data_IF_497688940401
#
_entry.id   IF_497688940401
#
_cell.length_a   1.000
_cell.length_b   1.000
_cell.length_c   1.000
_cell.angle_alpha   90.00
_cell.angle_beta   90.00
_cell.angle_gamma   90.00
#
_symmetry.space_group_name_H-M   'P 1'
#
loop_
_entity.id
_entity.type
_entity.pdbx_description
1 polymer ?
#
# COMPACT_ATOMS: atom_id res chain seq x y z
N UNK A 1 -3.54 8.52 10.91
CA UNK A 1 -4.09 7.35 10.04
C UNK A 1 -4.50 6.26 11.14
N UNK A 2 -5.21 5.48 11.19
CA UNK A 2 -5.34 4.43 11.83
C UNK A 2 -4.91 3.52 11.04
N UNK A 3 -5.16 1.73 11.53
CA UNK A 3 -4.85 0.61 10.21
C UNK A 3 -6.28 0.73 9.65
N UNK A 4 -7.42 1.00 9.84
CA UNK A 4 -8.36 0.70 9.37
C UNK A 4 -8.39 1.35 8.53
N UNK A 5 -8.58 2.77 8.63
CA UNK A 5 -8.92 4.58 7.80
C UNK A 5 -7.64 3.70 6.27
N UNK A 6 -6.37 3.08 6.78
CA UNK A 6 -5.02 2.87 5.84
C UNK A 6 -5.92 1.99 5.05
N UNK A 7 -6.17 0.64 5.48
CA UNK A 7 -6.64 -0.56 4.45
C UNK A 7 -7.50 0.21 3.73
N UNK A 8 -8.81 0.89 3.88
CA UNK A 8 -9.43 1.18 3.58
C UNK A 8 -9.26 2.39 2.08
N UNK A 9 -8.28 3.21 2.63
CA UNK A 9 -7.36 3.55 1.41
C UNK A 9 -6.46 3.17 0.45
N UNK A 10 -5.69 1.92 0.90
CA UNK A 10 -4.69 0.97 0.01
C UNK A 10 -5.66 0.46 -0.75
N UNK A 11 -7.19 -0.15 -0.27
CA UNK A 11 -8.00 -0.69 -1.05
C UNK A 11 -8.69 0.25 -2.10
N UNK A 12 -8.71 1.44 -1.87
CA UNK A 12 -9.42 2.43 -2.95
C UNK A 12 -8.75 2.78 -3.87
N UNK A 13 -7.13 3.04 -3.62
CA UNK A 13 -5.96 3.03 -4.51
C UNK A 13 -5.35 1.75 -5.34
N UNK A 14 -5.60 0.71 -4.85
CA UNK A 14 -5.44 -0.56 -5.95
C UNK A 14 -6.81 -0.66 -6.82
N UNK A 15 -8.04 -0.43 -6.55
CA UNK A 15 -9.07 -0.66 -7.46
C UNK A 15 -9.28 0.74 -8.08
N UNK A 16 -7.80 1.33 -8.36
CA UNK A 16 -7.41 2.10 -9.77
C UNK A 16 -7.07 1.57 -10.38
N UNK A 17 -5.77 1.02 -9.93
CA UNK A 17 -5.25 0.27 -11.09
C UNK A 17 -5.52 -1.18 -11.87
N UNK A 18 -5.09 -0.67 -13.41
CA UNK A 18 -5.57 -1.77 -14.04
C UNK A 18 -4.51 -2.55 -14.00
N UNK A 19 -4.68 -4.17 -14.33
CA UNK A 19 -3.25 -5.13 -14.29
C UNK A 19 -2.94 -5.43 -12.32
N UNK A 20 -3.25 -4.63 -11.84
CA UNK A 20 -2.72 -5.06 -9.95
C UNK A 20 -4.06 -6.08 -9.68
N UNK A 21 -3.49 -7.63 -9.16
CA UNK A 21 -4.08 -8.52 -9.19
C UNK A 21 -4.34 -8.70 -7.95
N UNK A 22 -3.39 -8.41 -7.10
CA UNK A 22 -3.10 -8.72 -5.22
C UNK A 22 -2.77 -6.96 -4.73
N UNK A 23 -2.86 -6.85 -3.40
CA UNK A 23 -2.12 -5.63 -2.94
C UNK A 23 -1.77 -6.42 -1.85
N UNK A 24 -0.76 -7.08 -1.09
CA UNK A 24 -0.71 -7.36 0.09
C UNK A 24 0.58 -6.33 0.85
N UNK A 25 -0.21 -6.21 2.03
CA UNK A 25 0.03 -5.94 3.52
C UNK A 25 0.85 -6.68 4.32
N UNK A 26 2.73 -6.48 4.43
CA UNK A 26 3.14 -7.35 5.24
C UNK A 26 3.87 -6.92 6.12
N UNK A 27 5.13 -7.47 6.78
CA UNK A 27 6.17 -6.46 7.65
C UNK A 27 5.27 -5.92 9.06
N UNK A 28 5.36 -5.33 9.69
CA UNK A 28 5.13 -4.98 11.53
C UNK A 28 3.56 -4.54 11.30
N UNK A 29 3.09 -3.98 10.83
CA UNK A 29 1.83 -3.23 10.27
C UNK A 29 1.00 -4.59 10.31
N UNK A 30 1.11 -5.30 9.37
CA UNK A 30 0.25 -6.99 9.18
C UNK A 30 0.45 -7.69 10.66
N UNK A 31 0.72 -7.32 11.47
CA UNK A 31 0.93 -7.95 12.85
C UNK A 31 0.53 -7.08 14.15
N UNK A 32 -0.10 -6.16 13.59
CA UNK A 32 -0.47 -4.80 14.78
C UNK A 32 0.86 -4.80 15.79
N UNK A 33 1.58 -4.83 15.70
CA UNK A 33 3.56 -4.84 15.99
C UNK A 33 3.89 -4.08 14.97
N UNK A 34 3.57 -2.32 14.74
CA UNK A 34 4.27 -1.19 14.12
C UNK A 34 4.39 -0.13 15.46
N UNK A 35 5.52 0.67 15.41
CA UNK A 35 5.81 1.78 16.00
C UNK A 35 5.50 3.04 15.41
N UNK A 36 5.39 4.40 15.79
CA UNK A 36 4.79 5.57 15.21
C UNK A 36 5.74 6.10 14.22
N UNK A 37 7.41 4.90 14.12
CA UNK A 37 8.29 5.15 12.71
C UNK A 37 8.73 3.83 11.74
N UNK A 38 7.48 3.09 12.02
CA UNK A 38 7.28 1.59 10.84
C UNK A 38 7.03 2.35 9.52
N UNK A 39 7.66 1.80 8.83
CA UNK A 39 7.29 1.82 7.84
C UNK A 39 5.78 0.90 6.77
N UNK A 40 5.81 1.07 5.68
CA UNK A 40 4.55 0.41 5.15
C UNK A 40 5.36 -0.47 3.94
N UNK A 41 5.40 -1.85 4.48
CA UNK A 41 5.67 -2.72 3.75
C UNK A 41 4.57 -3.29 3.41
N UNK A 42 4.43 -3.17 1.60
CA UNK A 42 3.83 -3.75 0.50
C UNK A 42 4.10 -4.53 -0.25
N UNK A 43 3.48 -5.96 -0.58
CA UNK A 43 3.57 -6.64 -2.15
C UNK A 43 2.99 -6.65 -2.75
N UNK A 44 2.87 -6.80 -3.87
CA UNK A 44 2.05 -7.02 -5.13
C UNK A 44 2.19 -7.83 -5.90
N UNK A 45 1.04 -8.48 -6.56
CA UNK A 45 0.95 -9.46 -8.32
C UNK A 45 0.12 -8.66 -9.00
N UNK A 46 0.75 -8.51 -10.11
CA UNK A 46 0.35 -7.60 -11.34
C UNK A 46 0.89 -8.32 -12.53
N UNK A 47 -0.65 -8.21 -13.50
CA UNK A 47 0.10 -8.87 -14.92
C UNK A 47 1.26 -7.29 -15.47
N UNK A 48 1.44 -7.47 -17.02
CA UNK A 48 2.22 -6.45 -17.53
C UNK A 48 1.96 -5.30 -17.53
N UNK A 49 1.09 -4.63 -17.37
CA UNK A 49 0.15 -3.34 -17.71
C UNK A 49 0.20 -2.25 -16.37
N UNK A 50 0.58 -3.08 -15.09
CA UNK A 50 0.52 -2.37 -13.73
C UNK A 50 1.99 -1.34 -14.08
N UNK A 51 1.66 0.06 -13.87
CA UNK A 51 2.52 1.12 -13.73
C UNK A 51 3.15 1.27 -12.32
N UNK A 52 3.91 0.35 -12.08
CA UNK A 52 5.06 0.54 -10.56
C UNK A 52 5.10 1.68 -9.84
N UNK A 53 5.54 3.04 -10.76
CA UNK A 53 5.93 3.64 -10.01
C UNK A 53 4.83 4.98 -9.85
N UNK A 54 3.41 4.58 -10.50
CA UNK A 54 2.25 5.16 -10.60
C UNK A 54 1.87 4.84 -9.31
N UNK A 55 1.78 3.29 -8.92
CA UNK A 55 1.13 2.86 -8.04
C UNK A 55 2.03 2.81 -6.99
N UNK A 56 3.21 2.99 -6.73
CA UNK A 56 4.28 3.57 -5.22
C UNK A 56 3.44 5.19 -4.84
N UNK A 57 3.23 5.92 -5.99
CA UNK A 57 3.19 7.44 -5.79
C UNK A 57 1.79 8.05 -5.51
N UNK A 58 0.84 7.13 -6.00
CA UNK A 58 -0.64 6.53 -5.34
C UNK A 58 -0.60 6.44 -3.95
N UNK A 59 -0.04 5.18 -3.95
CA UNK A 59 0.00 4.62 -2.49
C UNK A 59 0.58 5.75 -1.12
N UNK A 60 1.79 6.28 -1.40
CA UNK A 60 2.67 7.36 -0.86
C UNK A 60 1.59 8.23 -0.56
N UNK A 61 0.93 8.86 -1.45
CA UNK A 61 -0.46 10.34 -1.02
C UNK A 61 -1.36 10.07 -0.28
N UNK A 62 -2.11 8.29 -0.60
CA UNK A 62 -3.20 7.75 -0.17
C UNK A 62 -2.99 7.29 1.67
N UNK A 63 -1.66 7.54 1.97
CA UNK A 63 -1.01 7.06 3.28
C UNK A 63 -0.76 8.24 3.83
N UNK A 64 -0.04 8.90 3.30
CA UNK A 64 0.14 10.96 3.58
C UNK A 64 1.60 10.17 4.41
N UNK A 65 2.34 9.43 3.75
CA UNK A 65 3.99 9.01 3.93
C UNK A 65 4.59 8.44 2.49
N UNK A 66 6.00 8.80 2.54
CA UNK A 66 6.92 8.70 1.67
C UNK A 66 7.71 7.33 2.22
N UNK A 67 7.40 6.82 3.32
CA UNK A 67 7.75 5.30 4.07
C UNK A 67 6.80 4.51 3.60
N UNK A 68 7.37 3.85 2.61
CA UNK A 68 6.71 3.00 1.92
C UNK A 68 7.42 1.90 0.95
N UNK A 69 7.58 0.70 1.44
CA UNK A 69 8.71 -0.32 0.82
C UNK A 69 7.90 -1.29 -0.24
#
# INVERSE_FOLDING_TARGET
>A
MDLDEALAALRRTAARHNGLHLLLLHGSRSRRREHDRSDWDLGYLADGDLDPAGLQADVSHALGTDDVD
#
